data_IF_178677027433
#
_entry.id   IF_178677027433
#
_cell.length_a   1.000
_cell.length_b   1.000
_cell.length_c   1.000
_cell.angle_alpha   90.00
_cell.angle_beta   90.00
_cell.angle_gamma   90.00
#
_symmetry.space_group_name_H-M   'P 1'
#
loop_
_entity.id
_entity.type
_entity.pdbx_description
1 polymer ?
#
# COMPACT_ATOMS: atom_id res chain seq x y z
N UNK A 1 11.81 -0.85 7.09
CA UNK A 1 11.57 -0.88 5.13
C UNK A 1 11.27 0.72 4.55
N UNK A 2 9.83 1.25 5.29
CA UNK A 2 9.45 2.69 4.78
C UNK A 2 10.91 3.34 5.03
N UNK A 3 11.24 4.07 6.57
CA UNK A 3 12.60 4.72 6.53
C UNK A 3 13.92 4.29 5.59
N UNK A 4 13.69 3.02 5.48
CA UNK A 4 14.91 3.07 3.99
C UNK A 4 14.59 3.24 3.12
N UNK A 5 13.50 3.48 2.07
CA UNK A 5 13.09 3.73 1.23
C UNK A 5 12.73 5.61 1.40
N UNK A 6 12.74 6.24 2.51
CA UNK A 6 12.72 7.60 2.75
C UNK A 6 14.05 8.13 2.71
N UNK A 7 14.86 7.41 3.28
CA UNK A 7 16.38 7.83 2.88
C UNK A 7 17.02 7.14 1.66
N UNK A 8 16.87 6.91 0.43
CA UNK A 8 17.21 6.72 -0.55
C UNK A 8 16.43 7.83 -1.45
N UNK A 9 15.19 8.39 -1.10
CA UNK A 9 14.88 9.79 -1.67
C UNK A 9 13.58 9.10 -2.53
N UNK A 10 13.03 8.15 -2.25
CA UNK A 10 11.95 7.52 -2.97
C UNK A 10 10.80 8.14 -2.25
N UNK A 11 9.75 8.40 -2.92
CA UNK A 11 8.70 8.62 -2.50
C UNK A 11 7.43 7.71 -3.30
N UNK A 12 8.00 6.51 -3.60
CA UNK A 12 7.12 5.16 -4.06
C UNK A 12 6.22 4.70 -3.14
N UNK A 13 4.87 4.55 -3.32
CA UNK A 13 3.81 3.97 -2.28
C UNK A 13 4.40 2.40 -1.88
N UNK A 14 3.87 2.05 -0.70
CA UNK A 14 3.92 0.96 -0.28
C UNK A 14 2.65 0.26 -0.62
N UNK A 15 2.48 -1.12 -0.86
CA UNK A 15 1.41 -2.06 -0.63
C UNK A 15 2.07 -3.01 0.07
N UNK A 16 1.65 -3.87 1.18
CA UNK A 16 1.75 -5.14 1.58
C UNK A 16 0.45 -6.13 1.16
N UNK A 17 0.81 -7.33 1.08
CA UNK A 17 0.19 -8.37 1.26
C UNK A 17 0.76 -9.35 2.05
N UNK A 18 -0.48 -10.09 2.48
CA UNK A 18 -0.53 -11.81 2.83
C UNK A 18 -1.31 -11.52 4.10
N UNK A 19 -1.31 -13.31 5.11
CA UNK A 19 -1.93 -13.42 6.06
C UNK A 19 -1.49 -12.24 7.35
N UNK A 20 -2.63 -11.31 7.16
CA UNK A 20 -2.00 -10.25 8.43
C UNK A 20 -3.33 -9.91 9.04
N UNK A 21 -2.91 -10.05 10.45
CA UNK A 21 -4.29 -9.65 11.53
C UNK A 21 -4.48 -8.60 11.63
N UNK A 22 -5.88 -8.13 12.08
CA UNK A 22 -6.50 -6.74 11.83
C UNK A 22 -5.89 -5.54 12.40
N UNK A 23 -5.32 -5.55 13.51
CA UNK A 23 -4.16 -4.44 14.37
C UNK A 23 -3.25 -4.37 14.00
N UNK A 24 -2.60 -5.27 12.69
CA UNK A 24 -1.22 -4.96 12.67
C UNK A 24 -1.78 -4.38 11.06
N UNK A 25 -2.68 -4.93 10.22
CA UNK A 25 -2.94 -3.72 9.18
C UNK A 25 -3.72 -2.17 9.76
N UNK A 26 -3.91 -2.37 10.84
CA UNK A 26 -4.04 -0.44 11.37
C UNK A 26 -2.88 -0.31 11.43
N UNK A 27 -1.93 -0.90 12.16
CA UNK A 27 -1.06 0.07 12.46
C UNK A 27 0.30 0.40 11.48
N UNK A 28 0.13 -0.83 9.85
CA UNK A 28 0.99 -0.36 8.72
C UNK A 28 0.64 0.63 7.99
N UNK A 29 -1.16 0.80 7.95
CA UNK A 29 -1.71 2.02 7.34
C UNK A 29 -1.17 3.32 8.29
N UNK A 30 -1.19 3.47 9.34
CA UNK A 30 -0.85 4.25 10.46
C UNK A 30 0.47 4.41 10.04
N UNK A 31 1.27 3.73 9.75
CA UNK A 31 3.22 4.03 9.56
C UNK A 31 3.16 4.64 7.98
N UNK A 32 2.07 4.68 7.31
CA UNK A 32 2.07 5.36 5.87
C UNK A 32 2.26 4.46 4.89
N UNK A 33 1.74 2.87 4.71
CA UNK A 33 1.55 2.17 3.97
C UNK A 33 0.17 2.66 3.36
N UNK A 34 0.32 2.27 1.86
CA UNK A 34 -0.77 3.13 1.32
C UNK A 34 -1.50 2.10 0.86
N UNK A 35 -1.77 1.22 1.29
CA UNK A 35 -3.20 -0.41 0.73
C UNK A 35 -2.27 -1.96 1.63
N UNK A 36 -3.04 -2.40 2.36
CA UNK A 36 -2.54 -3.42 2.55
C UNK A 36 -4.00 -4.51 2.35
N UNK A 37 -3.80 -5.70 1.68
CA UNK A 37 -4.56 -6.77 1.37
C UNK A 37 -4.01 -8.00 2.20
N UNK A 38 -5.07 -8.26 2.83
CA UNK A 38 -5.58 -9.83 3.56
C UNK A 38 -6.23 -11.04 2.64
N UNK A 39 -6.35 -12.19 3.20
CA UNK A 39 -6.70 -13.29 3.05
C UNK A 39 -8.65 -12.61 2.45
N UNK A 40 -9.10 -11.85 3.32
CA UNK A 40 -10.52 -11.55 3.12
C UNK A 40 -10.31 -10.71 1.72
N UNK A 41 -9.16 -9.93 1.36
CA UNK A 41 -9.37 -9.47 0.08
C UNK A 41 -9.04 -10.61 -1.35
N UNK A 42 -10.02 -10.93 -1.39
CA UNK A 42 -9.90 -12.20 -2.81
C UNK A 42 -10.01 -11.60 -4.00
N UNK A 43 -10.50 -10.40 -4.57
CA UNK A 43 -11.03 -9.79 -5.84
C UNK A 43 -9.90 -9.08 -6.08
N UNK A 44 -8.90 -9.72 -7.11
CA UNK A 44 -7.70 -9.89 -7.96
C UNK A 44 -8.11 -8.32 -8.13
N UNK A 45 -9.01 -8.17 -9.24
CA UNK A 45 -9.41 -7.64 -10.52
C UNK A 45 -9.46 -6.03 -9.37
N UNK A 46 -10.01 -6.02 -8.64
CA UNK A 46 -10.63 -5.47 -7.65
C UNK A 46 -8.89 -4.76 -6.88
N UNK A 47 -8.33 -5.53 -6.45
CA UNK A 47 -7.05 -4.81 -5.86
C UNK A 47 -5.76 -4.60 -7.27
N UNK A 48 -5.89 -5.06 -8.55
CA UNK A 48 -5.68 -4.48 -9.61
C UNK A 48 -5.90 -3.21 -9.92
N UNK A 49 -7.44 -2.84 -10.07
CA UNK A 49 -7.61 -1.17 -10.22
C UNK A 49 -7.51 -0.59 -9.03
N UNK A 50 -7.61 -0.95 -7.84
CA UNK A 50 -6.76 0.33 -6.36
C UNK A 50 -5.14 0.52 -6.52
N UNK A 51 -4.56 -0.74 -7.20
CA UNK A 51 -3.21 -0.43 -7.14
C UNK A 51 -3.12 0.56 -8.35
N UNK A 52 -3.67 0.73 -9.15
CA UNK A 52 -3.60 1.74 -10.74
C UNK A 52 -4.15 2.96 -10.24
N UNK A 53 -5.20 3.00 -9.56
CA UNK A 53 -6.10 4.06 -9.62
C UNK A 53 -5.17 5.22 -8.12
N UNK A 54 -4.18 4.21 -7.53
CA UNK A 54 -2.87 4.67 -6.44
C UNK A 54 -2.14 5.51 -7.17
N UNK A 55 -1.12 4.68 -8.45
CA UNK A 55 -0.01 5.17 -8.99
C UNK A 55 -0.38 6.86 -9.77
N UNK A 56 -2.09 6.51 -10.52
CA UNK A 56 -2.66 7.14 -11.47
C UNK A 56 -2.45 8.65 -10.23
N UNK A 57 -3.21 8.46 -9.00
CA UNK A 57 -3.42 9.61 -8.23
C UNK A 57 -1.81 10.59 -8.18
N UNK A 58 -0.92 9.93 -8.06
CA UNK A 58 0.42 10.47 -8.27
C UNK A 58 1.00 11.35 -9.44
N UNK A 59 0.69 10.84 -10.31
CA UNK A 59 0.95 11.57 -11.59
C UNK A 59 0.33 12.77 -12.30
N UNK A 60 -1.22 12.55 -11.25
CA UNK A 60 -1.69 14.27 -11.33
C UNK A 60 -1.34 15.15 -10.49
N UNK A 61 -0.54 14.99 -9.24
CA UNK A 61 -0.15 15.85 -8.17
C UNK A 61 1.54 15.92 -8.28
N UNK A 62 2.00 15.40 -9.70
CA UNK A 62 3.25 16.00 -9.67
C UNK A 62 3.59 17.27 -10.89
#
# INVERSE_FOLDING_TARGET
MLSGLRTAGLDTPVVVGGIIPEDDATRLRAMGVAAVYTPKDFELNRIMLDIVALVDRQTCAA
#
